data_IF_869361903434
#
_entry.id   IF_869361903434
#
_cell.length_a   1.000
_cell.length_b   1.000
_cell.length_c   1.000
_cell.angle_alpha   90.00
_cell.angle_beta   90.00
_cell.angle_gamma   90.00
#
_symmetry.space_group_name_H-M   'P 1'
#
loop_
_entity.id
_entity.type
_entity.pdbx_description
1 polymer ?
#
# COMPACT_ATOMS: atom_id res chain seq x y z
N UNK A 1 28.55 6.05 -5.41
CA UNK A 1 27.84 4.57 -5.44
C UNK A 1 26.70 5.13 -6.27
N UNK A 2 26.62 4.20 -7.38
CA UNK A 2 25.57 4.41 -8.36
C UNK A 2 24.07 4.44 -8.19
N UNK A 3 23.88 5.21 -8.17
CA UNK A 3 22.15 5.31 -7.83
C UNK A 3 21.49 4.72 -9.61
N UNK A 4 20.16 4.26 -8.57
CA UNK A 4 19.43 3.59 -9.36
C UNK A 4 19.34 4.46 -10.41
N UNK A 5 19.07 4.49 -11.89
CA UNK A 5 18.75 5.95 -12.59
C UNK A 5 17.13 5.44 -12.91
N UNK A 6 16.85 6.45 -12.55
CA UNK A 6 15.13 6.86 -13.39
C UNK A 6 14.51 6.23 -14.08
N UNK A 7 15.73 6.07 -15.32
CA UNK A 7 15.31 5.85 -17.06
C UNK A 7 15.05 4.53 -16.63
N UNK A 8 16.25 3.87 -15.87
CA UNK A 8 16.30 2.57 -15.95
C UNK A 8 14.73 1.79 -15.04
N UNK A 9 14.31 2.32 -14.55
CA UNK A 9 13.05 2.09 -13.70
C UNK A 9 11.78 2.01 -14.67
N UNK A 10 12.07 3.36 -15.52
CA UNK A 10 10.77 3.32 -16.56
C UNK A 10 10.89 2.23 -17.13
N UNK A 11 12.48 2.41 -18.15
CA UNK A 11 12.57 1.01 -18.77
C UNK A 11 12.13 -0.52 -18.91
N UNK A 12 12.20 -0.75 -17.19
CA UNK A 12 11.93 -1.79 -16.37
C UNK A 12 10.29 -2.12 -16.62
N UNK A 13 9.77 -0.95 -15.78
CA UNK A 13 8.38 -0.83 -15.95
C UNK A 13 7.84 -1.37 -17.28
N UNK A 14 8.04 -0.57 -18.85
CA UNK A 14 7.50 -0.84 -19.45
C UNK A 14 8.10 -2.27 -20.66
N UNK A 15 9.10 -2.64 -19.94
CA UNK A 15 9.46 -4.28 -20.19
C UNK A 15 8.46 -4.92 -19.42
N UNK A 16 8.14 -4.81 -18.15
CA UNK A 16 6.75 -5.55 -17.28
C UNK A 16 5.74 -5.14 -18.15
N UNK A 17 5.37 -4.21 -18.58
CA UNK A 17 4.32 -4.07 -19.16
C UNK A 17 3.95 -4.89 -20.59
N UNK A 18 5.50 -5.08 -21.43
CA UNK A 18 4.91 -5.56 -22.67
C UNK A 18 4.79 -7.60 -22.40
N UNK A 19 5.91 -8.06 -21.82
CA UNK A 19 5.91 -9.12 -21.20
C UNK A 19 4.51 -9.61 -20.38
N UNK A 20 3.69 -8.54 -20.03
CA UNK A 20 2.45 -8.66 -19.26
C UNK A 20 1.07 -8.70 -20.26
N UNK A 21 1.37 -8.05 -21.12
CA UNK A 21 0.63 -7.58 -22.48
C UNK A 21 -0.54 -6.54 -22.02
N UNK A 22 -0.12 -5.57 -20.92
CA UNK A 22 -0.42 -4.41 -20.34
C UNK A 22 -1.50 -4.78 -19.23
N UNK A 23 -0.99 -5.71 -18.45
CA UNK A 23 -0.95 -5.96 -17.32
C UNK A 23 -0.28 -5.35 -16.22
N UNK A 24 0.69 -4.60 -16.22
CA UNK A 24 1.52 -3.78 -15.37
C UNK A 24 0.54 -2.89 -14.41
N UNK A 25 0.85 -2.88 -13.51
CA UNK A 25 0.66 -1.23 -12.25
C UNK A 25 1.86 -0.63 -11.94
N UNK A 26 1.95 0.13 -12.25
CA UNK A 26 3.47 1.54 -11.33
C UNK A 26 3.18 1.69 -10.01
N UNK A 27 3.38 0.95 -9.06
CA UNK A 27 3.35 1.47 -7.49
C UNK A 27 5.03 2.04 -7.07
N UNK A 28 4.56 3.38 -6.49
CA UNK A 28 5.58 3.49 -6.18
C UNK A 28 5.54 4.24 -4.85
N UNK A 29 7.20 4.01 -3.51
CA UNK A 29 6.95 4.62 -2.72
C UNK A 29 8.05 5.69 -2.11
N UNK A 30 7.85 6.34 -1.38
CA UNK A 30 9.04 7.39 -0.84
C UNK A 30 10.12 6.71 0.00
N UNK A 31 10.29 5.47 0.08
CA UNK A 31 10.48 4.93 1.53
C UNK A 31 10.24 4.63 2.82
N UNK A 32 10.66 4.06 3.85
CA UNK A 32 10.10 4.66 4.97
C UNK A 32 11.15 4.42 6.10
N UNK A 33 12.65 3.81 5.67
CA UNK A 33 13.52 3.67 6.66
C UNK A 33 15.10 4.35 6.53
N UNK A 34 15.99 4.69 7.09
CA UNK A 34 17.18 5.38 6.74
C UNK A 34 18.22 4.01 6.16
N UNK A 35 17.92 2.58 6.15
CA UNK A 35 18.45 1.92 5.76
C UNK A 35 18.23 1.54 4.36
N UNK A 36 17.06 1.79 3.74
CA UNK A 36 16.52 1.87 2.58
C UNK A 36 16.95 3.13 1.58
N UNK A 37 17.59 4.56 2.38
CA UNK A 37 17.83 5.61 1.68
C UNK A 37 19.79 6.08 1.64
N UNK A 38 20.03 5.53 2.48
CA UNK A 38 21.37 5.88 3.01
C UNK A 38 22.32 5.62 2.04
N UNK A 39 22.26 4.14 1.58
CA UNK A 39 23.12 3.16 0.71
C UNK A 39 23.21 3.90 -0.72
N UNK A 40 22.18 4.35 -1.18
CA UNK A 40 21.66 5.12 -2.40
C UNK A 40 22.17 6.53 -2.06
N UNK A 41 22.74 7.58 -0.96
CA UNK A 41 22.93 8.88 -1.04
C UNK A 41 21.55 9.64 -0.95
N UNK A 42 20.62 8.98 -0.14
CA UNK A 42 19.62 9.61 0.04
C UNK A 42 19.28 10.02 1.20
N UNK A 43 18.67 10.86 2.24
CA UNK A 43 18.52 11.18 3.28
C UNK A 43 16.62 11.08 3.35
N UNK A 44 16.20 11.15 5.01
CA UNK A 44 14.69 10.98 5.29
C UNK A 44 14.08 12.39 4.85
N UNK A 45 14.39 13.82 5.05
CA UNK A 45 14.19 15.01 4.78
C UNK A 45 14.10 15.43 3.76
N UNK A 46 15.07 14.64 2.71
CA UNK A 46 14.38 15.11 0.73
C UNK A 46 13.95 14.20 0.44
N UNK A 47 13.65 12.81 0.97
CA UNK A 47 12.67 11.84 0.47
C UNK A 47 11.75 12.57 -1.03
N UNK A 48 10.97 13.52 0.00
CA UNK A 48 9.61 13.37 -0.92
C UNK A 48 9.56 14.49 -2.14
N UNK A 49 10.86 15.38 -1.64
CA UNK A 49 11.29 16.22 -3.31
C UNK A 49 11.62 15.25 -4.67
N UNK A 50 12.59 14.13 -3.94
CA UNK A 50 13.81 12.97 -4.76
C UNK A 50 12.47 12.18 -5.14
N UNK A 51 11.65 11.78 -4.63
CA UNK A 51 10.13 10.93 -5.19
C UNK A 51 9.54 12.29 -6.12
N UNK A 52 8.96 13.82 -6.05
CA UNK A 52 8.15 13.95 -6.37
C UNK A 52 8.87 14.19 -8.18
N UNK A 53 10.53 14.49 -8.14
CA UNK A 53 11.13 14.96 -9.24
C UNK A 53 11.38 13.81 -9.73
N UNK A 54 11.60 12.73 -9.27
CA UNK A 54 11.71 11.15 -9.52
C UNK A 54 10.18 10.93 -10.87
N UNK A 55 9.26 11.60 -10.03
CA UNK A 55 8.01 10.57 -10.72
C UNK A 55 8.02 11.81 -12.38
N UNK A 56 8.74 12.92 -12.08
CA UNK A 56 8.30 14.19 -13.04
C UNK A 56 9.18 13.72 -13.80
N UNK A 57 10.45 13.23 -13.88
CA UNK A 57 11.45 12.52 -14.66
C UNK A 57 10.42 11.21 -15.47
N UNK A 58 10.48 10.52 -14.79
CA UNK A 58 10.37 9.00 -15.46
C UNK A 58 8.93 9.42 -16.02
N UNK A 59 7.67 9.68 -15.95
CA UNK A 59 6.07 9.74 -16.80
C UNK A 59 6.24 10.39 -18.01
N UNK A 60 7.36 11.12 -18.79
CA UNK A 60 7.46 11.98 -19.63
C UNK A 60 8.44 11.11 -21.12
N UNK A 61 9.00 9.85 -20.07
CA UNK A 61 9.74 8.84 -20.88
C UNK A 61 8.72 7.67 -21.47
N UNK A 62 7.86 7.21 -21.15
CA UNK A 62 6.41 6.15 -21.65
C UNK A 62 6.50 6.85 -22.81
N UNK A 63 6.33 8.25 -23.13
CA UNK A 63 5.69 8.86 -24.51
C UNK A 63 6.75 8.57 -25.80
N UNK A 64 5.80 8.62 -26.96
CA UNK A 64 6.73 7.48 -28.08
C UNK A 64 7.77 8.80 -28.43
N UNK A 65 8.14 9.96 -27.91
CA UNK A 65 9.53 11.08 -27.86
C UNK A 65 10.18 10.77 -27.23
N UNK A 66 11.87 11.01 -27.12
CA UNK A 66 12.75 11.33 -25.79
C UNK A 66 12.39 12.42 -25.36
N UNK A 67 13.47 12.16 -23.85
CA UNK A 67 12.62 13.01 -22.99
C UNK A 67 13.98 13.52 -22.42
N UNK A 68 13.88 14.70 -21.33
CA UNK A 68 14.90 15.20 -20.52
C UNK A 68 14.50 15.41 -19.68
N UNK A 69 15.13 15.52 -18.63
CA UNK A 69 14.86 15.93 -17.47
C UNK A 69 16.18 16.61 -16.10
N UNK A 70 16.08 17.62 -16.11
CA UNK A 70 17.32 18.69 -15.47
C UNK A 70 16.74 19.24 -13.98
N UNK A 71 17.04 18.72 -13.21
CA UNK A 71 16.42 19.07 -11.78
C UNK A 71 17.31 18.51 -10.54
N UNK A 72 17.34 19.27 -9.81
CA UNK A 72 18.10 19.15 -8.38
C UNK A 72 18.68 18.05 -8.18
N UNK A 73 18.27 16.73 -8.36
CA UNK A 73 17.84 15.55 -7.86
C UNK A 73 18.48 14.84 -9.04
N UNK A 74 18.16 14.73 -10.35
CA UNK A 74 17.96 13.78 -11.18
C UNK A 74 18.25 15.40 -12.96
N UNK A 75 19.40 14.52 -13.42
CA UNK A 75 19.94 15.69 -14.56
C UNK A 75 20.13 14.08 -15.79
N UNK A 76 19.44 14.44 -16.31
CA UNK A 76 18.62 13.10 -17.69
C UNK A 76 19.37 14.02 -19.11
N UNK A 77 20.20 13.87 -19.70
CA UNK A 77 20.19 14.57 -21.09
C UNK A 77 18.85 13.55 -22.26
N UNK A 78 18.71 14.39 -22.83
CA UNK A 78 18.10 14.16 -24.07
C UNK A 78 18.12 12.72 -24.59
N UNK A 79 16.99 11.92 -23.92
CA UNK A 79 17.10 10.27 -24.51
C UNK A 79 15.87 9.69 -24.88
N UNK A 80 16.04 8.89 -25.89
CA UNK A 80 14.72 8.04 -25.86
C UNK A 80 14.86 6.51 -24.86
N UNK A 81 14.14 6.36 -23.43
CA UNK A 81 13.88 5.13 -22.71
C UNK A 81 13.07 4.08 -24.19
N UNK A 82 13.57 2.98 -24.42
CA UNK A 82 13.37 1.93 -24.60
C UNK A 82 13.15 0.64 -23.94
N UNK A 83 12.09 -0.15 -24.00
CA UNK A 83 10.96 -0.39 -24.78
C UNK A 83 9.81 0.59 -24.15
N UNK A 84 8.80 0.76 -25.11
CA UNK A 84 7.36 1.82 -24.63
C UNK A 84 6.63 1.04 -24.13
N UNK A 85 5.71 1.01 -23.16
CA UNK A 85 4.50 0.13 -23.11
C UNK A 85 3.61 0.00 -23.67
N UNK A 86 2.90 -1.00 -23.83
CA UNK A 86 1.70 -1.46 -24.42
C UNK A 86 0.53 -0.10 -23.73
N UNK A 87 0.57 -0.41 -22.87
CA UNK A 87 -0.40 0.52 -21.92
C UNK A 87 -0.13 2.12 -22.47
N UNK A 88 -1.21 2.90 -22.86
CA UNK A 88 -0.98 4.69 -22.93
C UNK A 88 -1.55 5.31 -22.18
N UNK A 89 -1.27 6.74 -21.58
CA UNK A 89 0.00 6.97 -22.07
C UNK A 89 1.16 6.02 -21.19
N UNK A 90 1.07 5.70 -20.04
CA UNK A 90 1.94 4.48 -19.49
C UNK A 90 1.08 3.88 -18.47
N UNK A 91 1.54 2.72 -17.58
CA UNK A 91 0.83 1.49 -16.75
C UNK A 91 0.17 2.49 -15.66
N UNK A 92 -0.85 2.21 -15.21
CA UNK A 92 -1.75 2.81 -14.28
C UNK A 92 -0.91 2.60 -13.03
N UNK A 93 -0.86 4.06 -12.41
CA UNK A 93 -0.13 4.86 -11.44
C UNK A 93 -0.46 4.47 -9.92
N UNK A 94 0.01 3.97 -9.12
CA UNK A 94 0.41 4.57 -8.06
C UNK A 94 1.11 4.48 -6.48
N UNK A 95 0.65 4.82 -5.16
CA UNK A 95 1.17 5.72 -4.29
C UNK A 95 1.18 5.02 -2.99
N UNK A 96 2.06 4.14 -2.44
CA UNK A 96 2.56 3.65 -1.25
C UNK A 96 1.72 4.82 -0.27
N UNK A 97 0.62 4.61 0.74
CA UNK A 97 0.06 5.49 1.69
C UNK A 97 0.25 4.87 2.74
N UNK A 98 0.13 5.37 3.41
CA UNK A 98 0.44 4.70 5.26
C UNK A 98 -0.45 5.58 6.49
N UNK A 99 -0.50 6.66 5.81
CA UNK A 99 -1.14 7.63 6.78
C UNK A 99 -2.08 8.83 6.16
N UNK A 100 -2.94 9.37 6.45
CA UNK A 100 -3.87 10.29 6.03
C UNK A 100 -2.86 11.53 5.26
N UNK A 101 -2.00 12.11 5.25
CA UNK A 101 -1.53 12.95 4.99
C UNK A 101 -0.68 12.55 3.15
N UNK A 102 -0.43 11.14 3.76
CA UNK A 102 0.40 10.44 2.30
C UNK A 102 -1.02 10.19 1.47
N UNK A 103 -2.10 9.55 2.24
CA UNK A 103 -3.17 9.27 1.17
C UNK A 103 -3.74 10.74 0.51
N UNK A 104 -4.03 11.92 1.35
CA UNK A 104 -4.06 13.72 0.43
C UNK A 104 -3.51 13.49 -0.64
N UNK A 105 -2.34 13.39 -0.25
CA UNK A 105 -1.09 13.79 -1.60
C UNK A 105 -0.95 13.16 -2.46
N UNK A 106 -1.76 11.45 -2.04
CA UNK A 106 -1.74 10.67 -4.03
C UNK A 106 -3.15 11.19 -4.16
N UNK A 107 -3.88 11.59 -3.72
CA UNK A 107 -5.18 12.38 -4.31
C UNK A 107 -4.98 13.50 -4.93
N UNK A 108 -3.94 14.51 -4.63
CA UNK A 108 -3.90 15.63 -4.88
C UNK A 108 -2.56 15.26 -6.17
N UNK A 109 -1.53 14.81 -6.03
CA UNK A 109 -1.10 14.09 -7.36
C UNK A 109 -1.93 13.39 -8.10
N UNK A 110 -2.97 12.45 -8.37
CA UNK A 110 -3.66 12.25 -9.16
C UNK A 110 -3.31 10.71 -9.21
N UNK A 111 -2.44 10.17 -8.05
CA UNK A 111 -2.13 8.98 -8.13
C UNK A 111 -3.25 7.85 -7.50
N UNK A 112 -3.27 6.94 -8.15
CA UNK A 112 -3.79 5.36 -7.16
C UNK A 112 -3.60 5.04 -5.43
N UNK A 113 -4.44 5.25 -4.54
CA UNK A 113 -3.30 5.11 -3.24
C UNK A 113 -3.82 3.93 -3.12
N UNK A 114 -2.13 3.22 -2.05
CA UNK A 114 -2.03 1.73 -1.73
C UNK A 114 -2.28 2.30 -0.60
N UNK A 115 -2.87 2.18 0.51
CA UNK A 115 -3.22 1.46 1.91
C UNK A 115 -3.33 0.46 2.41
N UNK A 116 -2.75 0.45 3.60
CA UNK A 116 -2.98 -0.28 4.73
C UNK A 116 -4.36 -0.40 5.54
N UNK A 117 -5.42 -1.70 5.80
CA UNK A 117 -6.38 -1.76 5.75
C UNK A 117 -6.08 -1.55 7.47
N UNK A 118 -5.46 -0.45 8.18
CA UNK A 118 -5.34 -0.63 9.55
C UNK A 118 -6.15 0.47 10.63
N UNK A 119 -7.31 0.57 9.81
CA UNK A 119 -8.23 1.64 10.72
C UNK A 119 -9.81 1.34 10.67
N UNK A 120 -10.92 1.60 11.42
CA UNK A 120 -11.94 1.78 11.74
C UNK A 120 -12.79 2.30 10.17
N UNK A 121 -14.47 1.64 10.44
CA UNK A 121 -14.91 1.96 9.02
C UNK A 121 -14.93 3.78 9.10
N UNK A 122 -14.72 4.50 9.96
CA UNK A 122 -15.44 5.95 10.38
C UNK A 122 -13.82 6.75 9.70
N UNK A 123 -12.80 5.87 10.25
CA UNK A 123 -11.61 6.20 9.49
C UNK A 123 -11.35 5.98 7.93
N UNK A 124 -11.57 4.76 7.26
CA UNK A 124 -11.80 4.84 6.04
C UNK A 124 -12.86 5.68 5.47
N UNK A 125 -13.47 6.42 5.62
CA UNK A 125 -14.65 6.91 5.01
C UNK A 125 -14.12 8.47 4.82
N UNK A 126 -13.54 9.17 6.40
CA UNK A 126 -12.55 9.95 6.14
C UNK A 126 -11.47 10.21 5.67
N UNK A 127 -10.70 8.86 5.12
CA UNK A 127 -9.71 8.34 4.16
C UNK A 127 -10.16 8.95 2.34
N UNK A 128 -10.86 8.07 2.63
CA UNK A 128 -11.56 8.58 0.83
C UNK A 128 -12.41 9.77 0.55
N UNK A 129 -13.03 10.32 1.71
CA UNK A 129 -12.93 11.98 1.50
C UNK A 129 -12.02 12.79 1.20
N UNK A 130 -10.83 12.73 2.07
CA UNK A 130 -9.78 13.17 2.43
C UNK A 130 -8.67 12.95 0.74
N UNK A 131 -8.98 11.63 0.36
CA UNK A 131 -8.09 11.08 -1.12
C UNK A 131 -9.05 11.94 -2.31
N UNK A 132 -10.41 11.80 -1.95
CA UNK A 132 -11.26 12.36 -3.39
C UNK A 132 -11.39 13.47 -3.72
N UNK A 133 -11.45 14.02 -2.33
CA UNK A 133 -10.91 15.62 -1.98
C UNK A 133 -9.86 16.37 -2.74
N UNK A 134 -8.63 15.78 -1.93
CA UNK A 134 -7.78 16.06 -2.82
C UNK A 134 -7.50 16.16 -4.48
N UNK A 135 -8.08 15.37 -5.13
CA UNK A 135 -8.02 14.65 -6.69
C UNK A 135 -8.93 15.96 -7.23
N UNK A 136 -10.07 15.84 -6.87
CA UNK A 136 -11.27 17.04 -7.43
C UNK A 136 -11.21 18.31 -7.09
N UNK A 137 -10.82 18.77 -5.98
CA UNK A 137 -10.42 19.98 -5.58
C UNK A 137 -9.30 20.56 -5.64
N UNK A 138 -8.54 19.77 -5.77
CA UNK A 138 -6.48 20.19 -5.16
C UNK A 138 -5.71 19.37 -6.31
N UNK A 139 -6.24 19.00 -7.38
CA UNK A 139 -5.15 18.41 -8.14
C UNK A 139 -4.19 19.28 -8.77
N UNK A 140 -2.90 18.42 -8.41
CA UNK A 140 -2.01 19.09 -9.03
C UNK A 140 -0.52 18.37 -9.72
N UNK A 141 -0.58 17.71 -10.91
CA UNK A 141 0.48 16.60 -11.47
C UNK A 141 1.46 17.28 -11.48
N UNK A 142 2.66 16.30 -11.27
CA UNK A 142 4.03 16.56 -11.53
C UNK A 142 4.73 16.31 -12.66
N UNK A 143 4.33 15.75 -14.03
CA UNK A 143 4.08 15.86 -14.82
C UNK A 143 2.96 15.39 -15.40
N UNK A 144 2.89 15.14 -17.03
CA UNK A 144 1.91 14.69 -17.87
C UNK A 144 1.85 13.13 -17.99
N UNK A 145 1.29 12.94 -17.24
CA UNK A 145 0.47 11.57 -16.70
C UNK A 145 -0.92 11.64 -16.81
N UNK A 146 -1.39 10.46 -16.94
CA UNK A 146 -3.25 10.02 -17.08
C UNK A 146 -3.39 9.86 -15.50
N UNK A 147 -4.10 10.42 -14.96
CA UNK A 147 -4.56 10.26 -12.96
C UNK A 147 -5.09 8.68 -12.97
N UNK A 148 -5.14 8.28 -11.45
CA UNK A 148 -5.59 6.86 -11.32
C UNK A 148 -6.50 6.94 -9.75
N UNK A 149 -8.15 7.46 -10.39
CA UNK A 149 -8.85 7.46 -9.14
C UNK A 149 -9.08 6.45 -8.46
N UNK A 150 -8.29 5.86 -7.90
CA UNK A 150 -8.48 4.40 -7.15
C UNK A 150 -8.05 4.14 -6.00
N UNK A 151 -8.56 3.95 -4.79
CA UNK A 151 -7.73 3.40 -3.46
C UNK A 151 -8.60 2.14 -3.52
N UNK A 152 -7.31 1.50 -3.02
CA UNK A 152 -7.15 0.35 -2.58
C UNK A 152 -6.34 -0.14 -1.03
N UNK A 153 -6.85 -0.81 -0.80
CA UNK A 153 -6.64 -1.15 0.80
C UNK A 153 -5.88 -2.37 1.11
N UNK A 154 -5.08 -2.97 1.39
CA UNK A 154 -4.29 -4.28 1.79
C UNK A 154 -4.56 -4.74 3.17
N UNK A 155 -5.76 -6.08 2.76
CA UNK A 155 -6.04 -6.49 4.11
C UNK A 155 -5.51 -8.01 4.52
N UNK A 156 -4.94 -8.46 5.44
CA UNK A 156 -4.80 -9.78 6.20
C UNK A 156 -6.18 -10.55 5.67
N UNK A 157 -5.80 -11.76 5.31
CA UNK A 157 -6.61 -12.06 4.85
C UNK A 157 -6.55 -14.26 5.01
N UNK A 158 -7.55 -14.63 4.98
CA UNK A 158 -7.55 -16.46 5.37
C UNK A 158 -9.55 -16.17 5.58
N UNK A 159 -9.48 -17.18 4.28
CA UNK A 159 -11.21 -17.47 4.40
C UNK A 159 -10.99 -19.07 4.48
N UNK A 160 -11.95 -19.61 5.08
CA UNK A 160 -11.81 -21.31 5.58
C UNK A 160 -13.60 -21.50 6.10
N UNK A 161 -13.80 -22.51 6.17
CA UNK A 161 -15.60 -22.92 7.02
C UNK A 161 -15.55 -22.25 8.17
N UNK A 162 -14.96 -22.45 8.81
CA UNK A 162 -15.84 -21.68 9.89
C UNK A 162 -14.33 -20.40 10.81
N UNK A 163 -14.63 -19.84 11.54
CA UNK A 163 -13.93 -18.36 11.92
C UNK A 163 -12.80 -19.01 13.01
N UNK A 164 -13.12 -20.42 13.44
CA UNK A 164 -12.34 -21.05 14.04
C UNK A 164 -10.80 -21.50 13.32
N UNK A 165 -11.17 -22.14 12.25
CA UNK A 165 -10.50 -22.44 11.62
C UNK A 165 -9.66 -21.41 10.61
N UNK A 166 -10.20 -20.65 10.36
CA UNK A 166 -9.69 -19.19 9.64
C UNK A 166 -8.41 -19.09 10.54
N UNK A 167 -9.05 -18.45 11.73
CA UNK A 167 -8.07 -18.03 12.87
C UNK A 167 -6.94 -18.96 12.84
N UNK A 168 -6.51 -19.95 13.01
CA UNK A 168 -5.82 -20.97 13.13
C UNK A 168 -4.87 -21.42 12.32
N UNK A 169 -5.69 -20.95 10.74
CA UNK A 169 -4.69 -21.37 9.67
C UNK A 169 -3.92 -19.61 9.46
N UNK A 170 -4.33 -18.57 10.03
CA UNK A 170 -3.85 -17.26 9.67
C UNK A 170 -2.84 -17.06 10.57
N UNK A 171 -2.42 -17.53 11.39
CA UNK A 171 -1.62 -17.69 12.65
C UNK A 171 0.22 -16.55 12.14
N UNK A 172 0.37 -17.37 11.06
CA UNK A 172 1.46 -16.09 10.03
C UNK A 172 1.16 -14.61 10.10
N UNK A 173 -0.43 -14.31 10.14
CA UNK A 173 -0.55 -12.47 9.78
C UNK A 173 -0.14 -11.75 11.24
N UNK A 174 0.37 -12.49 12.09
CA UNK A 174 0.70 -11.75 13.89
C UNK A 174 2.17 -11.70 13.42
N UNK A 175 2.64 -12.43 12.21
CA UNK A 175 4.09 -12.09 12.58
C UNK A 175 4.51 -11.23 11.53
N UNK A 176 3.78 -11.33 10.44
CA UNK A 176 3.35 -10.09 9.78
C UNK A 176 3.50 -8.52 10.37
N UNK A 177 2.66 -8.58 10.96
CA UNK A 177 2.15 -7.29 11.91
C UNK A 177 3.37 -6.88 13.10
N UNK A 178 3.67 -8.22 13.35
CA UNK A 178 4.80 -7.50 14.34
C UNK A 178 6.07 -7.49 13.86
N UNK A 179 6.78 -7.61 12.49
CA UNK A 179 7.60 -7.29 12.07
C UNK A 179 7.70 -6.13 11.68
N UNK A 180 6.40 -5.59 10.87
CA UNK A 180 6.28 -4.32 10.78
C UNK A 180 6.07 -2.93 11.75
N UNK A 181 5.82 -3.56 12.89
CA UNK A 181 5.96 -2.54 14.52
C UNK A 181 7.37 -2.54 15.02
N UNK A 182 8.02 -3.78 14.92
CA UNK A 182 9.68 -3.98 15.20
C UNK A 182 9.91 -3.22 14.40
N UNK A 183 10.13 -3.04 13.16
CA UNK A 183 10.89 -2.03 12.25
C UNK A 183 10.52 -0.32 12.36
N UNK A 184 9.10 -0.50 12.63
CA UNK A 184 8.43 0.36 13.08
C UNK A 184 8.98 1.45 13.71
N UNK A 185 8.77 0.88 15.07
CA UNK A 185 9.25 1.00 16.86
C UNK A 185 10.90 1.54 16.72
N UNK A 186 11.84 1.59 15.68
CA UNK A 186 13.23 1.36 15.99
C UNK A 186 13.33 2.65 16.21
N UNK A 187 14.19 3.45 16.91
CA UNK A 187 14.59 4.47 17.40
C UNK A 187 15.58 5.28 15.72
N UNK A 188 15.49 6.43 15.40
CA UNK A 188 16.07 7.06 14.39
C UNK A 188 15.79 6.28 13.04
N UNK A 189 14.33 5.36 13.15
CA UNK A 189 13.88 4.43 12.08
C UNK A 189 15.06 3.83 11.50
N UNK A 190 16.45 3.17 12.38
CA UNK A 190 17.29 2.59 11.91
C UNK A 190 17.18 1.05 12.55
N UNK A 191 17.10 0.48 11.07
CA UNK A 191 16.88 -0.82 11.32
C UNK A 191 18.21 -1.98 12.02
N UNK A 192 17.64 -3.02 12.70
CA UNK A 192 19.24 -3.89 13.17
C UNK A 192 20.09 -4.07 11.95
N UNK A 193 21.10 -3.93 12.66
CA UNK A 193 22.42 -4.46 12.01
C UNK A 193 22.08 -5.83 10.89
N UNK A 194 22.70 -6.37 9.73
CA UNK A 194 22.23 -7.53 9.04
C UNK A 194 23.07 -8.66 10.42
N UNK A 195 22.22 -10.00 10.25
CA UNK A 195 22.68 -10.91 10.91
C UNK A 195 22.90 -10.65 12.91
N UNK A 196 21.79 -9.58 13.39
CA UNK A 196 22.29 -8.63 14.01
C UNK A 196 21.04 -9.54 15.36
N UNK A 197 19.58 -9.86 14.25
CA UNK A 197 18.11 -10.10 14.73
C UNK A 197 17.62 -11.57 14.22
N UNK A 198 16.82 -12.64 14.79
CA UNK A 198 16.42 -13.51 14.69
C UNK A 198 15.04 -12.77 14.74
N UNK A 199 14.44 -12.06 13.88
CA UNK A 199 13.00 -12.11 13.33
C UNK A 199 12.07 -13.10 14.09
N UNK A 200 12.18 -14.26 13.86
CA UNK A 200 11.68 -15.15 14.26
C UNK A 200 11.58 -15.66 15.06
N UNK A 201 12.62 -15.41 15.81
CA UNK A 201 12.92 -15.98 17.47
C UNK A 201 12.07 -14.60 18.11
N UNK A 202 12.25 -13.32 18.17
CA UNK A 202 11.82 -12.08 18.60
C UNK A 202 10.37 -12.09 18.41
N UNK A 203 9.70 -12.40 17.43
CA UNK A 203 7.98 -12.75 17.12
C UNK A 203 7.91 -14.07 18.07
N UNK A 204 8.32 -15.46 18.29
CA UNK A 204 8.15 -16.00 18.98
C UNK A 204 7.87 -16.13 20.49
N UNK A 205 9.11 -15.10 21.15
CA UNK A 205 9.52 -14.37 22.41
C UNK A 205 7.99 -13.53 22.82
N UNK A 206 7.45 -12.37 21.45
CA UNK A 206 6.55 -11.85 22.01
C UNK A 206 5.55 -12.71 22.02
N UNK A 207 5.27 -13.54 21.16
CA UNK A 207 3.71 -14.06 20.77
C UNK A 207 3.81 -14.96 22.09
N UNK A 208 4.59 -15.73 22.92
CA UNK A 208 4.52 -16.18 24.04
C UNK A 208 4.09 -15.10 25.17
N UNK A 209 4.72 -14.53 25.00
CA UNK A 209 4.23 -13.27 26.23
C UNK A 209 2.98 -12.70 26.14
N UNK A 210 2.40 -12.34 25.00
CA UNK A 210 1.22 -12.03 24.88
C UNK A 210 0.17 -12.55 23.88
N UNK A 211 -0.55 -13.94 24.70
CA UNK A 211 -1.40 -14.72 23.80
C UNK A 211 -2.47 -13.52 23.15
N UNK A 212 -2.77 -12.62 24.61
CA UNK A 212 -4.09 -11.95 23.95
C UNK A 212 -4.21 -11.22 22.62
N UNK A 213 -3.04 -10.79 22.62
CA UNK A 213 -2.97 -9.25 21.66
C UNK A 213 -3.05 -10.64 20.47
N UNK A 214 -2.25 -11.22 20.73
CA UNK A 214 -1.92 -12.14 19.33
C UNK A 214 -3.58 -12.78 18.77
N UNK A 215 -4.40 -13.16 19.58
CA UNK A 215 -6.01 -13.95 19.56
C UNK A 215 -6.58 -12.36 18.96
N UNK A 216 -6.74 -11.40 19.50
CA UNK A 216 -7.11 -10.11 19.10
C UNK A 216 -6.58 -9.47 18.01
N UNK A 217 -5.38 -9.69 17.18
CA UNK A 217 -4.70 -9.46 15.78
C UNK A 217 -5.32 -10.24 15.03
N UNK A 218 -5.55 -11.51 14.93
CA UNK A 218 -6.48 -12.54 14.58
C UNK A 218 -7.66 -12.36 14.13
N UNK A 219 -8.48 -11.27 15.46
CA UNK A 219 -10.07 -10.92 14.67
C UNK A 219 -9.94 -9.74 13.78
N UNK A 220 -9.07 -9.12 13.27
CA UNK A 220 -9.00 -8.13 12.88
C UNK A 220 -8.54 -8.85 11.26
N UNK A 221 -8.48 -7.86 10.12
CA UNK A 221 -8.32 -8.30 9.00
C UNK A 221 -9.34 -9.03 8.14
N UNK A 222 -9.02 -9.55 6.86
CA UNK A 222 -10.62 -10.46 6.15
C UNK A 222 -10.14 -11.70 6.38
N UNK A 223 -10.16 -12.30 8.00
CA UNK A 223 -10.05 -13.59 8.51
C UNK A 223 -11.15 -14.21 8.88
N UNK A 224 -11.93 -14.84 8.76
CA UNK A 224 -13.17 -15.97 8.71
C UNK A 224 -13.49 -16.67 7.97
N UNK A 225 -14.79 -17.05 8.45
CA UNK A 225 -15.61 -17.96 7.20
C UNK A 225 -16.21 -17.18 6.39
N UNK A 226 -16.88 -17.38 5.04
CA UNK A 226 -17.14 -16.83 4.35
C UNK A 226 -18.15 -15.64 4.65
N UNK A 227 -19.28 -15.96 5.39
CA UNK A 227 -20.26 -15.05 5.92
C UNK A 227 -19.12 -13.84 6.75
N UNK A 228 -18.39 -14.20 7.66
CA UNK A 228 -17.18 -13.28 8.37
C UNK A 228 -16.83 -12.07 7.53
N UNK A 229 -16.36 -13.01 6.36
CA UNK A 229 -16.02 -12.31 5.36
C UNK A 229 -16.89 -10.51 4.66
N UNK A 230 -17.82 -11.41 4.03
CA UNK A 230 -18.56 -10.69 3.75
C UNK A 230 -19.43 -9.48 4.27
N UNK A 231 -19.37 -10.08 5.68
CA UNK A 231 -19.78 -9.06 6.45
C UNK A 231 -18.69 -7.86 6.92
N UNK A 232 -17.33 -7.93 6.62
CA UNK A 232 -15.96 -7.38 6.86
C UNK A 232 -16.02 -6.42 5.21
N UNK A 233 -16.84 -7.32 4.14
CA UNK A 233 -16.53 -6.44 2.74
C UNK A 233 -17.94 -5.37 3.04
N UNK A 234 -18.61 -5.55 3.10
CA UNK A 234 -19.88 -4.61 3.08
C UNK A 234 -19.45 -3.47 3.59
N UNK A 235 -18.43 -3.25 4.71
CA UNK A 235 -18.10 -2.06 5.52
C UNK A 235 -17.46 -1.50 4.50
N UNK A 236 -16.33 -2.28 4.03
CA UNK A 236 -15.47 -1.54 2.58
C UNK A 236 -16.31 -0.31 1.90
N UNK A 237 -16.90 -1.39 1.61
CA UNK A 237 -18.10 -1.06 0.40
C UNK A 237 -18.89 0.11 0.50
N UNK A 238 -19.04 0.27 2.21
CA UNK A 238 -20.11 1.15 2.63
C UNK A 238 -19.32 2.51 2.97
N UNK A 239 -18.12 2.54 2.31
CA UNK A 239 -16.41 3.64 2.94
C UNK A 239 -16.60 3.84 1.39
N UNK A 240 -17.02 3.51 0.28
CA UNK A 240 -16.49 3.77 -1.01
C UNK A 240 -14.79 3.31 -1.33
N UNK A 241 -14.23 2.21 -0.45
CA UNK A 241 -13.26 1.73 -0.82
C UNK A 241 -13.44 1.43 -2.36
N UNK A 242 -12.27 1.12 -3.33
CA UNK A 242 -12.32 0.75 -4.51
C UNK A 242 -11.94 -0.81 -4.51
N UNK A 243 -10.99 -1.20 -4.19
CA UNK A 243 -10.06 -2.03 -4.25
C UNK A 243 -9.70 -2.77 -2.96
N UNK A 244 -9.71 -4.14 -2.51
CA UNK A 244 -9.44 -5.00 -1.45
C UNK A 244 -7.97 -5.89 -1.91
N UNK A 245 -6.60 -5.63 -1.19
CA UNK A 245 -5.68 -6.43 -1.96
C UNK A 245 -5.34 -7.39 -1.05
N UNK A 246 -5.49 -8.92 -1.01
CA UNK A 246 -5.60 -9.79 -0.18
C UNK A 246 -4.66 -10.31 0.34
N UNK A 247 -3.49 -10.05 1.31
CA UNK A 247 -2.52 -10.38 2.30
C UNK A 247 -2.48 -11.70 2.78
N UNK A 248 -2.20 -12.50 2.22
CA UNK A 248 -2.28 -14.51 2.50
C UNK A 248 -0.52 -14.58 2.95
N UNK A 249 0.28 -15.02 2.46
CA UNK A 249 1.62 -15.28 2.82
C UNK A 249 2.16 -14.69 3.72
N UNK A 250 1.88 -14.90 4.88
CA UNK A 250 2.41 -14.54 6.29
C UNK A 250 3.20 -15.06 7.31
N UNK A 251 4.40 -15.08 8.18
CA UNK A 251 4.92 -15.72 8.57
C UNK A 251 4.65 -17.05 8.05
N UNK A 252 4.40 -18.55 8.80
CA UNK A 252 4.06 -19.81 8.55
C UNK A 252 2.80 -20.55 7.72
N UNK A 253 1.83 -19.75 7.48
CA UNK A 253 0.99 -19.87 6.49
C UNK A 253 1.21 -21.26 5.42
N UNK A 254 0.88 -22.13 5.57
CA UNK A 254 1.20 -23.19 4.22
C UNK A 254 0.79 -22.80 2.67
N UNK A 255 1.40 -23.04 2.17
CA UNK A 255 0.31 -22.79 0.47
C UNK A 255 -0.87 -23.34 0.27
N UNK A 256 -0.68 -24.85 0.90
CA UNK A 256 -2.15 -25.32 0.45
C UNK A 256 -3.22 -24.14 1.00
N UNK A 257 -3.08 -24.09 2.63
CA UNK A 257 -4.22 -23.38 3.30
C UNK A 257 -4.70 -22.45 2.33
N UNK A 258 -3.30 -21.48 1.52
CA UNK A 258 -3.74 -20.11 1.44
C UNK A 258 -4.06 -20.50 -0.30
N UNK A 259 -4.05 -21.61 -0.83
CA UNK A 259 -5.10 -21.94 -1.94
C UNK A 259 -6.05 -22.54 -2.04
N UNK A 260 -6.42 -23.32 -1.01
CA UNK A 260 -8.02 -23.53 -0.43
C UNK A 260 -8.82 -22.49 -0.03
N UNK A 261 -7.98 -21.26 0.74
CA UNK A 261 -8.48 -19.85 1.60
C UNK A 261 -8.75 -18.92 0.00
N UNK A 262 -8.14 -19.16 -1.09
CA UNK A 262 -8.11 -18.15 -2.66
C UNK A 262 -9.27 -19.55 -2.96
N UNK A 263 -9.59 -20.40 -3.35
CA UNK A 263 -10.65 -20.94 -4.16
C UNK A 263 -11.63 -20.67 -3.29
N UNK A 264 -11.75 -20.92 -2.01
CA UNK A 264 -13.19 -20.79 -1.30
C UNK A 264 -13.53 -19.57 -1.31
N UNK A 265 -12.93 -18.46 -1.33
CA UNK A 265 -13.37 -17.14 -1.41
C UNK A 265 -13.57 -16.47 -3.12
N UNK A 266 -12.69 -17.24 -3.83
CA UNK A 266 -13.44 -16.76 -5.34
C UNK A 266 -14.37 -17.57 -5.38
N UNK A 267 -15.00 -18.78 -4.92
CA UNK A 267 -16.09 -19.59 -5.52
C UNK A 267 -17.42 -18.59 -4.67
N UNK A 268 -17.39 -18.30 -3.42
CA UNK A 268 -18.24 -18.37 -2.39
C UNK A 268 -18.42 -16.94 -1.76
N UNK A 269 -17.63 -15.71 -2.13
CA UNK A 269 -17.82 -14.50 -1.66
C UNK A 269 -17.40 -13.56 -2.59
N UNK A 270 -16.15 -13.64 -3.62
CA UNK A 270 -15.27 -12.87 -4.35
C UNK A 270 -16.58 -12.69 -5.44
N UNK A 271 -17.68 -13.31 -6.08
CA UNK A 271 -19.02 -13.13 -6.85
C UNK A 271 -19.94 -11.94 -6.45
N UNK A 272 -19.83 -12.14 -5.18
CA UNK A 272 -20.84 -10.56 -4.84
C UNK A 272 -20.01 -9.11 -4.74
N UNK A 273 -18.80 -9.32 -4.52
CA UNK A 273 -18.30 -7.96 -4.57
C UNK A 273 -17.53 -7.27 -5.77
N UNK A 274 -17.13 -8.31 -6.95
CA UNK A 274 -16.36 -7.93 -7.83
C UNK A 274 -17.60 -7.25 -8.87
N UNK A 275 -16.83 -6.43 -9.50
CA UNK A 275 -17.53 -5.55 -10.52
C UNK A 275 -18.60 -4.78 -10.30
N UNK A 276 -18.65 -4.19 -8.80
CA UNK A 276 -19.81 -3.25 -8.08
C UNK A 276 -20.61 -2.24 -9.57
N UNK A 277 -21.66 -2.03 -9.54
CA UNK A 277 -21.97 -0.88 -10.78
C UNK A 277 -22.39 0.03 -9.91
N UNK A 278 -22.97 -0.06 -8.47
CA UNK A 278 -23.24 1.26 -7.78
C UNK A 278 -21.81 2.23 -7.25
N UNK A 279 -20.87 1.40 -6.82
CA UNK A 279 -19.43 2.02 -6.48
C UNK A 279 -18.91 2.63 -7.58
N UNK A 280 -18.78 2.12 -9.21
CA UNK A 280 -18.89 2.37 -10.23
C UNK A 280 -19.47 3.44 -10.57
N UNK A 281 -20.37 4.15 -11.01
CA UNK A 281 -21.61 5.07 -10.87
C UNK A 281 -21.14 6.00 -9.53
N UNK A 282 -21.34 6.05 -8.18
CA UNK A 282 -20.48 6.69 -7.12
C UNK A 282 -19.17 7.36 -7.58
N UNK A 283 -18.47 7.41 -8.39
CA UNK A 283 -16.85 7.55 -8.44
C UNK A 283 -16.79 8.50 -9.75
N UNK A 284 -17.92 7.82 -10.64
CA UNK A 284 -18.13 8.87 -11.63
C UNK A 284 -18.78 10.02 -11.39
N UNK A 285 -19.93 10.30 -10.06
CA UNK A 285 -20.07 11.19 -10.19
C UNK A 285 -19.33 11.92 -9.18
N UNK A 286 -19.19 11.89 -8.17
CA UNK A 286 -17.88 12.31 -7.46
C UNK A 286 -16.56 12.72 -8.66
N UNK A 287 -16.28 12.01 -9.44
CA UNK A 287 -15.20 12.55 -10.25
C UNK A 287 -15.54 13.28 -11.60
N UNK A 288 -16.60 13.56 -11.85
CA UNK A 288 -17.22 14.70 -12.54
C UNK A 288 -18.04 16.15 -11.50
N UNK A 289 -18.30 15.88 -10.60
CA UNK A 289 -18.38 16.62 -9.94
C UNK A 289 -20.07 16.94 -9.05
N UNK A 290 -20.74 15.48 -9.67
CA UNK A 290 -21.94 15.97 -9.93
C UNK A 290 -22.19 15.54 -7.88
N UNK A 291 -21.50 14.64 -7.52
CA UNK A 291 -21.36 14.22 -5.83
C UNK A 291 -20.30 15.24 -5.54
N UNK A 292 -20.63 16.35 -4.72
CA UNK A 292 -19.85 16.74 -4.14
C UNK A 292 -19.30 16.98 -2.24
N UNK A 293 -17.89 15.72 -2.15
CA UNK A 293 -17.62 15.48 -0.62
C UNK A 293 -17.89 16.54 0.29
N UNK A 294 -17.91 16.11 1.24
CA UNK A 294 -17.57 17.46 1.98
C UNK A 294 -16.02 16.75 2.51
N UNK A 295 -15.65 18.17 3.48
CA UNK A 295 -14.14 18.14 3.55
C UNK A 295 -14.07 17.65 5.56
N UNK A 296 -14.05 16.63 5.90
CA UNK A 296 -14.42 16.43 7.38
C UNK A 296 -12.92 16.49 7.80
N UNK A 297 -13.29 16.85 9.49
CA UNK A 297 -12.31 17.11 10.39
C UNK A 297 -11.03 15.76 10.71
N UNK A 298 -10.23 15.62 10.31
CA UNK A 298 -9.29 14.39 9.96
C UNK A 298 -8.42 14.35 11.20
N UNK A 299 -8.21 15.36 12.02
CA UNK A 299 -7.37 15.24 13.02
C UNK A 299 -7.73 14.38 13.94
N UNK A 300 -8.92 13.65 14.04
CA UNK A 300 -9.09 12.08 15.09
C UNK A 300 -8.72 10.90 14.44
N UNK A 301 -8.48 11.23 12.99
CA UNK A 301 -7.93 9.92 12.14
C UNK A 301 -6.94 9.58 11.51
N UNK A 302 -5.60 9.91 12.01
CA UNK A 302 -4.34 10.74 11.91
C UNK A 302 -3.49 8.82 12.74
N UNK A 303 -4.10 8.30 13.27
CA UNK A 303 -3.84 6.96 13.83
C UNK A 303 -3.61 5.66 12.68
N UNK A 304 -2.00 5.46 12.33
CA UNK A 304 -1.73 4.78 11.92
C UNK A 304 -1.99 3.06 11.72
N UNK A 305 -2.24 2.47 12.89
CA UNK A 305 -2.76 1.29 13.18
C UNK A 305 -4.46 1.26 14.32
N UNK A 306 -4.82 0.01 14.19
CA UNK A 306 -5.95 -0.49 14.62
C UNK A 306 -6.00 -0.60 16.08
N UNK A 307 -6.95 -0.80 16.93
CA UNK A 307 -7.09 -1.50 18.38
C UNK A 307 -6.91 -2.91 18.56
N UNK A 308 -7.20 -3.53 16.92
CA UNK A 308 -7.00 -4.87 17.03
C UNK A 308 -5.50 -5.55 16.55
N UNK A 309 -4.64 -4.18 16.30
CA UNK A 309 -3.10 -4.72 15.35
C UNK A 309 -2.45 -4.63 16.73
N UNK A 310 -1.45 -5.59 16.51
CA UNK A 310 0.17 -6.26 17.07
C UNK A 310 0.59 -4.70 17.56
N UNK A 311 1.54 -4.66 18.69
CA UNK A 311 2.01 -3.52 19.49
C UNK A 311 2.91 -4.21 20.14
N UNK A 312 4.25 -3.68 19.76
CA UNK A 312 5.47 -4.30 20.22
C UNK A 312 6.33 -3.23 20.71
N UNK A 313 6.62 -3.36 22.11
CA UNK A 313 7.27 -2.05 23.17
C UNK A 313 8.59 -1.68 22.28
N UNK A 314 9.27 -0.67 22.25
CA UNK A 314 10.62 -0.06 21.58
C UNK A 314 11.56 -1.72 21.99
N UNK A 315 12.36 -1.54 20.85
CA UNK A 315 13.48 -2.53 21.47
C UNK A 315 14.47 -1.74 22.50
N UNK A 316 14.64 -1.84 23.39
CA UNK A 316 15.57 -1.59 24.71
C UNK A 316 16.86 -1.59 23.83
N UNK A 317 17.62 -0.20 23.26
CA UNK A 317 18.82 0.30 22.96
C UNK A 317 19.78 -0.69 23.90
N UNK A 318 20.43 -1.73 22.98
CA UNK A 318 21.26 -2.18 24.21
C UNK A 318 22.02 -1.41 24.53
N UNK A 319 22.50 -1.55 25.70
CA UNK A 319 23.32 -0.17 26.13
C UNK A 319 24.93 -0.60 25.53
N UNK A 320 25.10 0.94 24.49
CA UNK A 320 26.82 0.27 23.77
C UNK A 320 27.67 0.31 25.25
N UNK A 321 28.25 -1.36 25.70
CA UNK A 321 29.22 -1.68 25.94
C UNK A 321 30.69 -1.46 25.27
#
# INVERSE_FOLDING_TARGET
>A
MPRVGVDVVGAEAAVLDLLSNGRCEFGMGESASITELEPFGRDMETKKEVFEEAVAAIFPMFRDAGSEHHGKYFDIPLRNVVPKPVQKPHPPLWMACSQLPTIERAGRHGFGALGFQFVSADAAHAWVHAYYNAMTKRLHLLADYEINPNMALVSFFMCAKTDEEARARADGATFFQFALRFYGAAQNRQRPAPYTVNMWDEYNKWKRDNPEAQEAALRGGLIGSPETIRKKLRRFQSSHIDQVILLNQAGKNSHEHICESLELFGREVMPEFQNDPAQAAWKRSVMSGEIKLEEIDTQAFTDRYGKLAVNVAPARAAAAG
#
